data_IF_274444057542
#
_entry.id   IF_274444057542
#
_cell.length_a   1.000
_cell.length_b   1.000
_cell.length_c   1.000
_cell.angle_alpha   90.00
_cell.angle_beta   90.00
_cell.angle_gamma   90.00
#
_symmetry.space_group_name_H-M   'P 1'
#
loop_
_entity.id
_entity.type
_entity.pdbx_description
1 polymer ?
#
# COMPACT_ATOMS: atom_id res chain seq x y z
N UNK A 1 -15.82 27.38 13.41
CA UNK A 1 -15.29 26.19 12.73
C UNK A 1 -16.02 25.68 11.40
N UNK A 2 -15.87 25.47 10.24
CA UNK A 2 -16.95 24.58 9.57
C UNK A 2 -16.82 23.24 10.14
N UNK A 3 -18.23 22.87 10.41
CA UNK A 3 -18.24 21.31 10.92
C UNK A 3 -19.25 20.64 9.98
N UNK A 4 -18.89 19.60 9.59
CA UNK A 4 -19.52 18.58 8.58
C UNK A 4 -20.33 17.68 8.84
N UNK A 5 -21.17 17.57 8.38
CA UNK A 5 -22.69 17.02 9.20
C UNK A 5 -22.63 15.33 8.23
N UNK A 6 -22.32 14.50 8.95
CA UNK A 6 -21.89 13.17 7.76
C UNK A 6 -23.59 12.06 8.46
N UNK A 7 -24.36 12.20 6.99
CA UNK A 7 -25.49 10.74 7.29
C UNK A 7 -24.56 9.68 6.90
N UNK A 8 -25.72 8.90 7.65
CA UNK A 8 -25.19 7.47 7.22
C UNK A 8 -26.46 6.67 7.20
N UNK A 9 -26.66 5.58 5.85
CA UNK A 9 -28.20 4.94 6.29
C UNK A 9 -27.72 3.85 5.46
N UNK A 10 -28.08 2.79 6.01
CA UNK A 10 -28.28 1.12 5.57
C UNK A 10 -29.19 0.94 4.76
N UNK A 11 -29.28 0.65 3.25
CA UNK A 11 -29.75 0.66 2.06
C UNK A 11 -29.60 -1.01 1.75
N UNK A 12 -30.75 -1.27 1.00
CA UNK A 12 -30.32 -2.81 0.06
C UNK A 12 -29.79 -2.00 -1.15
N UNK A 13 -28.62 -2.99 -1.80
CA UNK A 13 -27.63 -2.82 -2.97
C UNK A 13 -28.82 -2.24 -4.05
N UNK A 14 -30.17 -2.37 -4.50
CA UNK A 14 -30.41 -1.23 -5.96
C UNK A 14 -30.94 -0.12 -5.56
N UNK A 15 -31.10 0.49 -4.26
CA UNK A 15 -31.17 1.60 -3.48
C UNK A 15 -30.28 2.45 -3.64
N UNK A 16 -28.64 2.21 -3.59
CA UNK A 16 -28.18 3.03 -3.42
C UNK A 16 -27.76 3.84 -4.39
N UNK A 17 -28.00 3.83 -5.21
CA UNK A 17 -28.05 4.87 -6.50
C UNK A 17 -28.76 5.59 -6.81
N UNK A 18 -30.26 5.64 -6.39
CA UNK A 18 -31.31 6.30 -6.49
C UNK A 18 -31.40 7.30 -5.01
N UNK A 19 -31.02 6.83 -4.04
CA UNK A 19 -30.85 7.27 -2.67
C UNK A 19 -29.56 8.22 -2.81
N UNK A 20 -28.23 7.55 -3.39
CA UNK A 20 -27.44 8.37 -3.35
C UNK A 20 -27.47 9.86 -4.62
N UNK A 21 -27.83 9.82 -5.25
CA UNK A 21 -28.68 10.55 -6.49
C UNK A 21 -29.34 11.99 -5.54
N UNK A 22 -30.61 11.67 -4.52
CA UNK A 22 -31.20 12.38 -4.24
C UNK A 22 -30.84 13.22 -3.20
N UNK A 23 -29.51 12.49 -2.31
CA UNK A 23 -28.71 13.13 -1.18
C UNK A 23 -27.94 14.08 -1.70
N UNK A 24 -27.42 13.85 -2.99
CA UNK A 24 -26.48 14.64 -4.14
C UNK A 24 -27.78 16.14 -4.32
N UNK A 25 -28.57 15.99 -4.76
CA UNK A 25 -29.61 17.03 -4.84
C UNK A 25 -30.11 17.88 -3.62
N UNK A 26 -29.77 17.18 -2.62
CA UNK A 26 -30.05 17.99 -1.26
C UNK A 26 -28.86 18.52 -0.92
N UNK A 27 -27.69 18.57 -1.68
CA UNK A 27 -26.43 19.16 -1.54
C UNK A 27 -25.59 18.25 -0.64
N UNK A 28 -25.24 17.50 -0.80
CA UNK A 28 -24.36 16.24 -0.49
C UNK A 28 -22.93 16.51 -1.46
N UNK A 29 -21.86 16.89 -0.41
CA UNK A 29 -20.49 17.48 -1.51
C UNK A 29 -20.10 15.90 -1.77
N UNK A 30 -20.10 14.66 -0.94
CA UNK A 30 -19.42 13.03 -1.00
C UNK A 30 -20.29 12.46 -0.81
N UNK A 31 -19.92 11.06 -1.25
CA UNK A 31 -21.05 9.96 -0.86
C UNK A 31 -19.55 8.93 -0.67
N UNK A 32 -19.97 7.64 -0.03
CA UNK A 32 -19.09 6.66 0.48
C UNK A 32 -19.90 5.67 0.31
N UNK A 33 -19.69 3.94 -0.15
CA UNK A 33 -20.27 3.35 0.17
C UNK A 33 -19.70 2.77 1.33
N UNK A 34 -19.67 1.86 2.21
CA UNK A 34 -19.13 1.62 3.85
C UNK A 34 -19.98 0.05 3.40
N UNK A 35 -19.54 -1.23 4.39
CA UNK A 35 -20.38 -2.47 4.78
C UNK A 35 -20.67 -2.26 6.15
N UNK A 36 -21.72 -2.02 5.97
CA UNK A 36 -22.60 -2.43 7.85
C UNK A 36 -21.79 -3.17 8.65
N UNK A 37 -21.81 -2.23 9.70
CA UNK A 37 -21.54 -2.86 10.98
C UNK A 37 -21.93 -4.87 11.23
N UNK A 38 -20.94 -5.63 11.51
CA UNK A 38 -21.12 -6.65 11.77
C UNK A 38 -21.20 -8.02 10.47
N UNK A 39 -20.93 -7.48 9.26
CA UNK A 39 -21.19 -7.85 8.07
C UNK A 39 -19.92 -8.42 7.44
N UNK A 40 -19.71 -9.41 7.49
CA UNK A 40 -18.07 -10.57 6.74
C UNK A 40 -18.53 -10.34 5.51
N UNK A 41 -17.53 -9.27 5.05
CA UNK A 41 -17.41 -9.71 3.72
C UNK A 41 -16.02 -10.54 2.86
N UNK A 42 -16.18 -11.34 2.56
CA UNK A 42 -15.51 -12.19 1.84
C UNK A 42 -14.59 -11.53 0.46
N UNK A 43 -13.22 -10.93 0.29
CA UNK A 43 -12.58 -10.51 -0.31
C UNK A 43 -12.32 -12.04 -1.18
N UNK A 44 -12.17 -11.66 -2.70
CA UNK A 44 -11.42 -12.89 -4.35
C UNK A 44 -9.88 -12.12 -4.02
N UNK A 45 -9.04 -12.67 -3.91
CA UNK A 45 -7.54 -12.84 -3.71
C UNK A 45 -7.13 -12.90 -5.25
N UNK A 46 -6.54 -11.99 -5.34
CA UNK A 46 -5.50 -11.89 -7.25
C UNK A 46 -5.74 -14.21 -7.70
N UNK A 47 -5.29 -14.23 -7.04
CA UNK A 47 -4.90 -15.90 -7.23
C UNK A 47 -6.22 -16.84 -6.19
N UNK A 48 -7.40 -16.35 -5.97
CA UNK A 48 -8.26 -17.56 -5.49
C UNK A 48 -8.93 -18.22 -7.08
N UNK A 49 -9.08 -19.05 -7.36
CA UNK A 49 -9.78 -19.63 -8.69
C UNK A 49 -11.19 -20.16 -7.72
N UNK A 50 -12.04 -19.46 -8.79
CA UNK A 50 -13.69 -19.64 -8.40
C UNK A 50 -14.16 -18.18 -8.78
N UNK A 51 -15.67 -18.07 -9.06
CA UNK A 51 -16.20 -17.24 -9.10
C UNK A 51 -15.91 -15.85 -7.82
N UNK A 52 -16.52 -14.67 -8.11
CA UNK A 52 -15.91 -13.47 -7.34
C UNK A 52 -17.04 -13.83 -6.43
N UNK A 53 -17.07 -13.33 -5.20
CA UNK A 53 -17.89 -13.83 -3.99
C UNK A 53 -19.30 -12.47 -4.58
N UNK A 54 -20.02 -12.57 -4.13
CA UNK A 54 -21.65 -12.25 -4.21
C UNK A 54 -20.77 -10.53 -3.23
N UNK A 55 -21.18 -9.27 -3.72
CA UNK A 55 -21.35 -8.07 -2.75
C UNK A 55 -22.33 -8.32 -1.54
N UNK A 56 -21.94 -7.70 -0.73
CA UNK A 56 -23.11 -7.83 0.28
C UNK A 56 -24.25 -7.10 -0.18
N UNK A 57 -25.94 -7.74 0.10
CA UNK A 57 -26.90 -6.92 -0.16
C UNK A 57 -27.20 -6.29 0.51
N UNK A 58 -26.65 -6.03 1.48
CA UNK A 58 -26.74 -4.28 2.09
C UNK A 58 -25.81 -3.54 2.49
N UNK A 59 -25.60 -2.02 2.08
CA UNK A 59 -24.96 -1.05 2.23
C UNK A 59 -24.87 -0.41 2.69
N UNK A 60 -24.02 0.55 3.85
CA UNK A 60 -23.98 1.79 4.36
C UNK A 60 -23.56 2.32 3.82
N UNK A 61 -24.79 3.11 3.09
CA UNK A 61 -24.54 4.58 2.37
C UNK A 61 -24.08 5.87 3.44
N UNK A 62 -23.13 6.70 3.07
CA UNK A 62 -22.67 7.57 3.93
C UNK A 62 -22.81 8.89 3.22
N UNK A 63 -23.28 10.23 3.32
CA UNK A 63 -23.05 11.62 2.42
C UNK A 63 -22.65 12.37 3.53
N UNK A 64 -21.95 13.47 2.93
CA UNK A 64 -21.35 14.48 3.65
C UNK A 64 -21.95 15.87 3.53
N UNK A 65 -22.54 16.67 4.40
CA UNK A 65 -22.96 17.76 3.97
C UNK A 65 -22.26 19.00 5.01
N UNK A 66 -21.87 20.46 4.19
CA UNK A 66 -21.64 21.13 4.71
C UNK A 66 -22.59 22.20 5.70
N UNK A 67 -23.88 21.70 4.88
CA UNK A 67 -25.17 22.21 6.08
C UNK A 67 -26.28 21.29 5.80
N UNK A 68 -26.28 20.86 7.41
CA UNK A 68 -27.65 19.55 7.62
C UNK A 68 -29.12 19.63 6.71
N UNK A 69 -28.86 19.05 6.07
CA UNK A 69 -30.59 18.95 4.93
C UNK A 69 -31.74 19.16 6.23
N UNK A 70 -33.02 19.79 6.02
CA UNK A 70 -33.84 19.37 6.67
C UNK A 70 -34.16 17.88 6.91
N UNK A 71 -34.96 17.82 8.11
CA UNK A 71 -34.63 16.25 8.40
C UNK A 71 -36.22 15.17 7.35
N UNK A 72 -37.06 16.06 6.98
CA UNK A 72 -38.39 16.16 6.22
C UNK A 72 -38.02 15.52 5.03
N UNK A 73 -37.05 16.62 4.48
CA UNK A 73 -36.16 16.20 2.73
C UNK A 73 -35.03 14.84 3.16
N UNK A 74 -34.94 14.83 3.74
CA UNK A 74 -33.69 13.66 4.14
C UNK A 74 -34.71 12.50 4.32
N UNK A 75 -35.76 12.30 5.13
CA UNK A 75 -36.40 10.79 4.86
C UNK A 75 -36.93 10.77 3.37
N UNK A 76 -37.10 12.00 3.07
CA UNK A 76 -38.24 11.67 1.58
C UNK A 76 -36.63 10.87 0.24
N UNK A 77 -35.60 11.41 0.87
CA UNK A 77 -34.49 11.01 -0.51
C UNK A 77 -34.04 9.64 0.33
N UNK A 78 -33.85 9.07 1.45
CA UNK A 78 -34.32 7.83 2.01
C UNK A 78 -35.14 6.71 2.53
N UNK A 79 -36.37 7.22 1.69
CA UNK A 79 -37.64 6.80 1.56
C UNK A 79 -37.63 5.91 3.06
N UNK A 80 -37.75 6.93 3.69
CA UNK A 80 -38.01 6.71 5.59
C UNK A 80 -37.25 6.15 6.38
N UNK A 81 -36.42 5.45 5.51
CA UNK A 81 -35.11 4.81 6.52
C UNK A 81 -34.99 5.31 7.50
N UNK A 82 -34.67 4.78 8.82
CA UNK A 82 -33.55 5.53 9.23
C UNK A 82 -31.94 5.84 9.02
N UNK A 83 -31.84 7.22 9.80
CA UNK A 83 -30.14 7.66 9.44
C UNK A 83 -29.74 7.86 10.74
N UNK A 84 -28.53 8.07 10.94
CA UNK A 84 -27.81 8.38 11.50
C UNK A 84 -27.07 10.34 11.47
N UNK A 85 -27.00 10.52 11.70
CA UNK A 85 -26.43 11.83 12.05
C UNK A 85 -24.57 11.32 13.05
N UNK A 86 -23.47 12.15 12.43
CA UNK A 86 -22.24 12.57 13.10
C UNK A 86 -22.10 13.95 12.49
N UNK A 87 -21.48 14.61 13.46
CA UNK A 87 -21.05 16.55 13.55
C UNK A 87 -19.43 15.95 13.47
N UNK A 88 -18.72 16.11 12.76
CA UNK A 88 -17.10 16.11 12.33
C UNK A 88 -16.71 17.58 12.24
N UNK A 89 -16.23 18.25 13.63
CA UNK A 89 -15.17 19.33 13.25
C UNK A 89 -14.03 19.26 11.90
N UNK A 90 -13.95 20.25 11.07
CA UNK A 90 -13.48 20.49 9.88
C UNK A 90 -11.54 20.09 10.06
N UNK A 91 -11.46 20.07 11.47
CA UNK A 91 -9.89 19.47 11.89
C UNK A 91 -9.86 18.37 12.26
N UNK A 92 -10.38 17.40 12.21
CA UNK A 92 -9.75 16.48 12.24
C UNK A 92 -9.76 15.26 10.89
N UNK A 93 -10.66 15.84 10.04
CA UNK A 93 -10.28 15.06 8.74
C UNK A 93 -8.89 15.24 8.33
N UNK A 94 -8.50 15.61 8.55
CA UNK A 94 -6.98 16.66 7.76
C UNK A 94 -6.04 15.97 8.62
N UNK A 95 -5.96 15.56 10.15
CA UNK A 95 -4.99 15.78 10.93
C UNK A 95 -5.44 14.49 12.04
N UNK A 96 -6.18 13.88 12.09
CA UNK A 96 -5.90 12.21 13.34
C UNK A 96 -6.00 11.38 12.55
N UNK A 97 -5.73 11.41 11.13
CA UNK A 97 -4.97 10.35 9.86
C UNK A 97 -3.12 10.41 10.35
N UNK A 98 -3.03 11.08 10.39
CA UNK A 98 -1.85 11.94 10.59
C UNK A 98 -1.03 11.52 11.57
N UNK A 99 -2.03 11.66 12.87
CA UNK A 99 -1.28 10.96 14.08
C UNK A 99 -1.08 9.24 14.25
N UNK A 100 -1.66 8.67 13.07
CA UNK A 100 -1.65 7.65 12.95
C UNK A 100 -0.06 6.89 12.23
N UNK A 101 0.45 7.73 11.84
CA UNK A 101 1.84 7.26 11.05
C UNK A 101 2.80 8.02 11.61
N UNK A 102 3.52 7.19 12.20
CA UNK A 102 4.64 7.02 13.28
C UNK A 102 6.02 6.68 12.95
N UNK A 103 6.87 7.99 12.70
CA UNK A 103 8.66 7.13 12.07
C UNK A 103 8.86 5.96 12.39
N UNK A 104 9.36 4.92 11.11
CA UNK A 104 9.87 4.28 11.44
C UNK A 104 11.08 4.34 11.62
N UNK A 105 11.89 3.61 12.81
CA UNK A 105 13.23 3.80 12.78
C UNK A 105 13.63 2.29 12.51
N UNK A 106 14.08 1.82 11.53
CA UNK A 106 14.97 0.83 10.82
C UNK A 106 15.96 0.77 11.72
N UNK A 107 17.17 1.59 11.61
CA UNK A 107 18.34 1.58 12.24
C UNK A 107 18.80 3.11 12.19
N UNK A 108 19.78 3.34 12.68
CA UNK A 108 20.59 4.81 13.42
C UNK A 108 21.17 5.60 11.94
N UNK A 109 21.38 4.80 11.14
CA UNK A 109 21.50 5.38 9.73
C UNK A 109 20.15 5.38 8.69
N UNK A 110 18.99 4.69 8.87
CA UNK A 110 17.60 4.92 8.52
C UNK A 110 16.19 4.47 8.83
N UNK A 111 15.80 6.05 8.39
CA UNK A 111 14.68 6.43 9.31
C UNK A 111 13.80 6.36 7.98
N UNK A 112 12.10 5.98 8.01
CA UNK A 112 11.27 6.49 7.24
C UNK A 112 10.69 7.43 7.99
N UNK A 113 9.59 8.57 7.50
CA UNK A 113 8.84 9.28 8.05
C UNK A 113 8.02 9.82 6.86
N UNK A 114 7.24 10.33 7.24
CA UNK A 114 5.81 11.23 6.71
C UNK A 114 6.45 12.83 6.79
N UNK A 115 6.23 13.78 5.60
CA UNK A 115 6.95 15.00 5.59
C UNK A 115 6.82 15.68 6.53
N UNK A 116 5.36 15.60 7.88
CA UNK A 116 4.94 15.98 8.74
C UNK A 116 5.87 16.38 10.00
N UNK A 117 6.69 15.02 10.13
CA UNK A 117 7.77 14.74 11.32
C UNK A 117 8.91 15.53 11.11
N UNK A 118 9.23 16.22 10.05
CA UNK A 118 10.31 17.07 10.17
C UNK A 118 11.77 16.37 10.69
N UNK A 119 11.96 14.95 10.40
CA UNK A 119 13.16 14.08 10.57
C UNK A 119 14.14 14.52 9.82
N UNK A 120 15.46 15.14 10.07
CA UNK A 120 16.36 15.46 9.24
C UNK A 120 17.02 14.09 8.75
N UNK A 121 17.46 13.58 7.40
CA UNK A 121 18.00 12.31 6.73
C UNK A 121 17.07 11.59 7.01
N UNK A 122 15.89 11.51 7.40
CA UNK A 122 14.81 10.17 7.23
C UNK A 122 14.82 10.21 5.96
N UNK A 123 14.19 8.50 4.99
CA UNK A 123 13.43 8.99 3.95
C UNK A 123 12.06 9.24 4.27
N UNK A 124 11.71 10.64 3.13
CA UNK A 124 9.99 10.74 3.22
C UNK A 124 9.14 10.53 2.59
N UNK A 125 8.19 9.38 3.16
CA UNK A 125 7.25 9.21 2.15
C UNK A 125 5.60 9.78 2.73
N UNK A 126 4.96 10.39 1.17
CA UNK A 126 3.80 11.10 1.35
C UNK A 126 2.47 9.20 1.80
N UNK A 127 1.86 9.29 2.71
CA UNK A 127 0.93 8.51 2.97
C UNK A 127 0.32 8.79 1.91
N UNK A 128 -0.10 7.92 0.72
CA UNK A 128 -1.04 8.10 -0.57
C UNK A 128 -1.90 6.95 -0.90
N UNK A 129 -2.29 6.63 -1.79
CA UNK A 129 -2.76 5.87 -2.96
C UNK A 129 -1.86 4.58 -3.06
N UNK A 130 -0.73 5.47 -2.87
CA UNK A 130 0.41 3.85 -3.35
C UNK A 130 0.71 2.92 -1.76
N UNK A 131 0.62 1.36 -2.06
CA UNK A 131 1.12 0.64 -1.46
C UNK A 131 2.91 0.65 -0.43
N UNK A 132 2.74 0.94 0.87
CA UNK A 132 4.13 1.19 1.20
C UNK A 132 4.49 2.77 2.05
N UNK A 133 3.83 2.87 2.58
CA UNK A 133 3.95 3.74 3.95
C UNK A 133 5.04 3.38 5.29
N UNK A 134 5.53 2.18 4.82
CA UNK A 134 6.95 1.35 5.79
C UNK A 134 6.11 1.37 7.44
N UNK A 135 5.16 0.74 7.38
CA UNK A 135 4.32 0.43 8.60
C UNK A 135 4.27 -0.79 8.26
N UNK A 136 4.02 -0.98 7.44
CA UNK A 136 3.33 -2.96 7.32
C UNK A 136 4.74 -3.90 7.30
N UNK A 137 4.50 -4.46 7.94
CA UNK A 137 5.42 -5.28 8.34
C UNK A 137 6.36 -5.90 7.67
N UNK A 138 5.90 -6.31 6.06
CA UNK A 138 6.01 -6.84 5.16
C UNK A 138 7.12 -5.78 4.76
N UNK A 139 6.97 -4.49 4.59
CA UNK A 139 8.28 -3.38 4.26
C UNK A 139 8.86 -2.91 5.37
N UNK A 140 8.54 -3.26 6.64
CA UNK A 140 10.05 -2.68 7.42
C UNK A 140 10.65 -4.26 7.49
N UNK A 141 10.52 -5.57 7.25
CA UNK A 141 11.55 -7.08 6.83
C UNK A 141 12.02 -6.47 5.66
N UNK A 142 11.72 -5.91 4.36
CA UNK A 142 12.62 -4.96 3.77
C UNK A 142 13.60 -4.54 3.69
N UNK A 143 13.12 -3.22 4.61
CA UNK A 143 13.47 -2.17 4.64
C UNK A 143 15.07 -2.94 6.47
N UNK A 144 14.86 -3.29 6.91
CA UNK A 144 15.48 -4.02 7.58
C UNK A 144 16.71 -5.03 7.08
N UNK A 145 16.61 -5.33 5.98
CA UNK A 145 17.64 -6.59 5.09
C UNK A 145 18.18 -5.48 4.25
N UNK A 146 17.54 -4.48 3.60
CA UNK A 146 18.61 -3.35 2.75
C UNK A 146 19.18 -3.16 3.59
N UNK A 147 19.02 -2.35 5.04
CA UNK A 147 20.17 -1.84 6.08
C UNK A 147 20.74 -2.49 6.26
N UNK A 148 20.55 -3.68 6.63
CA UNK A 148 22.00 -5.19 6.78
C UNK A 148 22.38 -5.32 5.43
N UNK A 149 22.20 -5.26 4.23
CA UNK A 149 22.97 -6.05 3.20
C UNK A 149 23.14 -4.81 2.47
N UNK A 150 22.71 -3.51 2.27
CA UNK A 150 23.35 -2.15 1.22
C UNK A 150 24.89 -2.18 1.59
N UNK A 151 25.69 -1.86 0.34
CA UNK A 151 27.10 -1.69 0.14
C UNK A 151 27.00 -0.40 -0.80
N UNK A 152 27.94 0.57 -0.29
CA UNK A 152 27.38 2.16 -0.84
C UNK A 152 27.68 1.55 -2.50
N UNK A 153 27.40 2.11 -3.19
CA UNK A 153 28.13 2.17 -4.88
C UNK A 153 27.64 0.73 -5.86
N UNK A 154 27.04 0.07 -4.71
CA UNK A 154 26.23 -1.02 -5.69
C UNK A 154 25.12 -1.09 -6.22
N UNK A 155 24.83 -1.40 -6.53
CA UNK A 155 23.61 -1.52 -7.48
C UNK A 155 22.17 -2.51 -6.64
N UNK A 156 21.33 -1.42 -7.01
CA UNK A 156 19.89 -2.45 -5.92
C UNK A 156 18.65 -2.23 -7.26
N UNK A 157 17.89 -3.16 -7.13
CA UNK A 157 16.86 -3.02 -7.55
C UNK A 157 15.44 -4.03 -7.01
N UNK A 158 14.71 -2.47 -6.87
CA UNK A 158 13.13 -2.80 -6.56
C UNK A 158 12.35 -3.38 -7.30
N UNK A 159 11.52 -4.15 -7.37
CA UNK A 159 10.21 -5.34 -8.12
C UNK A 159 9.23 -4.94 -7.62
N UNK A 160 8.60 -4.00 -8.57
CA UNK A 160 7.23 -3.56 -7.58
C UNK A 160 7.15 -2.79 -6.78
N UNK A 161 7.83 -1.65 -7.37
CA UNK A 161 8.88 -0.28 -5.94
C UNK A 161 7.61 0.09 -5.65
N UNK A 162 6.27 0.84 -6.18
CA UNK A 162 4.52 0.88 -5.06
C UNK A 162 5.49 2.06 -5.19
N UNK A 163 5.41 2.82 -3.73
CA UNK A 163 5.81 4.89 -3.40
C UNK A 163 7.10 4.44 -3.13
N UNK A 164 8.13 3.47 -3.95
CA UNK A 164 9.23 3.77 -4.08
C UNK A 164 10.13 3.45 -3.15
N UNK A 165 10.06 3.52 -1.72
CA UNK A 165 10.25 3.34 -0.48
C UNK A 165 11.52 2.21 -0.04
N UNK A 166 11.56 1.17 -1.15
CA UNK A 166 12.47 0.14 -1.06
C UNK A 166 13.93 0.79 -1.86
N UNK A 167 13.48 1.11 -2.74
CA UNK A 167 14.70 1.80 -3.82
C UNK A 167 15.37 3.46 -3.09
N UNK A 168 14.34 3.93 -2.47
CA UNK A 168 14.87 5.19 -1.89
C UNK A 168 15.83 4.66 -0.49
N UNK A 169 15.19 4.02 0.15
CA UNK A 169 15.91 3.08 1.09
C UNK A 169 17.49 2.79 0.73
N UNK A 170 17.29 2.18 -0.28
CA UNK A 170 18.84 1.94 -0.99
C UNK A 170 19.57 2.92 -1.12
N UNK A 171 19.09 3.71 -1.69
CA UNK A 171 19.62 5.07 -2.42
C UNK A 171 19.82 6.04 -1.17
N UNK A 172 19.08 5.88 -0.14
CA UNK A 172 19.93 6.59 1.27
C UNK A 172 20.82 6.06 2.19
N UNK A 173 21.49 4.79 1.70
CA UNK A 173 21.89 4.08 1.78
C UNK A 173 23.61 4.28 0.70
N UNK A 174 23.54 5.16 0.08
CA UNK A 174 24.91 5.20 -0.94
C UNK A 174 24.96 4.07 -2.41
N UNK A 175 23.07 3.37 -2.24
CA UNK A 175 23.35 2.16 -3.23
C UNK A 175 22.76 3.41 -4.59
N UNK A 176 23.65 2.79 -6.25
CA UNK A 176 22.67 3.31 -7.42
C UNK A 176 21.22 1.98 -7.27
N UNK A 177 20.10 2.60 -7.23
CA UNK A 177 19.05 2.62 -6.92
C UNK A 177 18.04 2.21 -8.32
N UNK A 178 17.28 1.74 -8.43
CA UNK A 178 16.60 1.72 -10.01
C UNK A 178 14.93 0.50 -8.93
N UNK A 179 13.89 1.46 -9.33
CA UNK A 179 12.79 0.25 -9.23
C UNK A 179 12.08 0.59 -10.62
N UNK A 180 11.16 -0.40 -10.31
CA UNK A 180 10.42 -1.21 -11.52
C UNK A 180 8.74 -1.30 -11.02
N UNK A 181 7.88 -0.72 -12.01
CA UNK A 181 6.88 -1.36 -11.32
C UNK A 181 5.61 -0.79 -12.83
N UNK A 182 4.66 -2.17 -12.80
CA UNK A 182 3.68 -2.61 -13.88
C UNK A 182 3.00 -1.25 -13.93
N UNK A 183 2.32 -0.56 -13.06
CA UNK A 183 1.74 0.83 -12.69
C UNK A 183 2.37 1.91 -12.90
N UNK A 184 2.04 2.68 -13.89
CA UNK A 184 2.45 3.74 -14.20
C UNK A 184 2.04 5.02 -12.91
N UNK A 185 0.71 5.04 -12.97
CA UNK A 185 0.86 5.52 -11.45
C UNK A 185 1.63 5.39 -10.08
N UNK A 186 1.91 4.48 -9.91
CA UNK A 186 3.09 3.97 -9.24
C UNK A 186 4.35 4.35 -9.26
N UNK A 187 4.76 4.80 -10.81
CA UNK A 187 5.82 5.32 -11.08
C UNK A 187 5.96 6.85 -11.24
N UNK A 188 5.19 7.86 -11.14
CA UNK A 188 4.99 8.47 -10.67
C UNK A 188 5.14 8.91 -9.43
N UNK A 189 4.64 8.45 -8.22
CA UNK A 189 4.17 8.68 -7.10
C UNK A 189 6.18 8.37 -6.67
N UNK A 190 6.68 7.24 -6.98
CA UNK A 190 7.96 7.11 -6.69
C UNK A 190 9.13 8.31 -7.59
N UNK A 191 8.83 8.73 -8.40
CA UNK A 191 9.87 9.51 -9.11
C UNK A 191 9.27 10.89 -8.25
N UNK A 192 7.92 11.12 -7.83
CA UNK A 192 7.73 12.13 -6.59
C UNK A 192 8.72 12.06 -5.44
N UNK A 193 8.47 11.16 -4.66
CA UNK A 193 9.55 10.85 -3.47
C UNK A 193 10.54 11.14 -3.92
N UNK A 194 11.12 9.83 -4.94
CA UNK A 194 12.84 10.50 -4.79
C UNK A 194 13.35 12.46 -5.18
N UNK A 195 12.64 12.79 -6.06
CA UNK A 195 12.66 13.96 -5.56
C UNK A 195 12.58 14.94 -4.68
N UNK A 196 11.49 14.83 -3.76
CA UNK A 196 11.60 14.95 -2.31
C UNK A 196 12.36 14.82 -1.38
N UNK A 197 12.59 13.95 -2.17
CA UNK A 197 13.65 13.34 -0.86
C UNK A 197 15.65 13.63 -1.71
N UNK A 198 15.43 14.31 -2.79
CA UNK A 198 16.62 14.39 -3.13
C UNK A 198 17.61 13.47 -3.36
N UNK A 199 17.64 12.16 -3.69
CA UNK A 199 17.53 10.88 -3.67
C UNK A 199 18.06 10.40 -5.40
N UNK A 200 19.22 10.10 -5.82
CA UNK A 200 19.05 9.69 -7.07
C UNK A 200 18.97 8.15 -7.71
N UNK A 201 17.63 8.06 -6.95
CA UNK A 201 17.02 6.62 -7.20
C UNK A 201 16.18 6.96 -8.08
N UNK A 202 15.97 5.90 -9.53
CA UNK A 202 15.39 6.05 -11.09
C UNK A 202 14.02 5.18 -10.77
N UNK A 203 12.71 5.39 -11.74
CA UNK A 203 12.02 4.53 -11.52
C UNK A 203 11.38 4.60 -13.42
N UNK A 204 10.85 3.33 -13.14
CA UNK A 204 10.14 3.54 -14.93
C UNK A 204 9.13 2.02 -14.52
N UNK A 205 8.50 1.54 -16.10
CA UNK A 205 7.65 0.83 -15.77
C UNK A 205 8.30 -0.39 -17.41
N UNK A 206 9.84 -0.71 -17.13
CA UNK A 206 10.30 -1.64 -17.80
C UNK A 206 9.51 -3.21 -16.93
N UNK A 207 9.14 -3.80 -17.90
CA UNK A 207 9.43 -5.25 -17.73
C UNK A 207 10.63 -5.94 -17.37
N UNK A 208 10.41 -6.54 -15.83
CA UNK A 208 11.30 -7.32 -15.32
C UNK A 208 12.28 -8.30 -16.43
N UNK A 209 11.57 -8.67 -17.67
CA UNK A 209 12.25 -10.00 -18.42
C UNK A 209 13.38 -8.78 -19.69
N UNK A 210 12.79 -7.57 -19.10
CA UNK A 210 13.79 -6.76 -20.51
C UNK A 210 14.90 -6.06 -19.55
N UNK A 211 15.21 -5.77 -17.96
CA UNK A 211 15.67 -5.15 -17.63
C UNK A 211 17.13 -6.11 -17.81
N UNK A 212 18.09 -5.16 -18.03
CA UNK A 212 19.19 -6.16 -18.16
C UNK A 212 20.16 -5.78 -16.85
N UNK A 213 21.34 -6.40 -17.16
CA UNK A 213 22.84 -6.44 -16.24
C UNK A 213 22.79 -6.62 -14.83
N UNK A 214 24.32 -6.77 -14.07
CA UNK A 214 23.85 -7.40 -12.72
C UNK A 214 23.61 -6.56 -11.66
N UNK A 215 22.21 -7.05 -10.87
CA UNK A 215 22.05 -6.51 -9.35
C UNK A 215 22.35 -6.99 -8.38
N UNK A 216 23.71 -6.64 -7.72
CA UNK A 216 23.85 -7.14 -6.06
C UNK A 216 22.58 -7.36 -5.15
N UNK A 217 21.97 -6.15 -5.03
CA UNK A 217 20.78 -6.70 -4.60
C UNK A 217 19.43 -6.21 -5.38
N UNK A 218 18.98 -7.43 -5.09
CA UNK A 218 16.88 -7.50 -5.64
C UNK A 218 16.02 -7.66 -4.31
N UNK A 219 15.26 -6.61 -4.89
CA UNK A 219 14.32 -6.49 -3.67
C UNK A 219 12.72 -6.87 -4.20
N UNK A 220 11.91 -7.26 -3.55
CA UNK A 220 10.67 -7.26 -4.26
C UNK A 220 9.55 -7.80 -2.85
N UNK A 221 8.57 -6.47 -2.44
CA UNK A 221 7.53 -6.88 -1.64
C UNK A 221 6.32 -7.29 -2.77
N UNK A 222 6.08 -8.41 -2.86
CA UNK A 222 5.15 -8.90 -3.53
C UNK A 222 4.39 -10.03 -3.17
N UNK A 223 3.20 -10.66 -3.82
CA UNK A 223 2.49 -12.08 -3.40
C UNK A 223 3.31 -13.03 -3.97
N UNK A 224 3.37 -14.13 -3.42
CA UNK A 224 4.43 -15.44 -3.35
C UNK A 224 4.20 -16.05 -4.85
N UNK A 225 2.82 -15.89 -5.34
CA UNK A 225 2.56 -16.17 -6.68
C UNK A 225 3.16 -15.26 -8.02
N UNK A 226 3.09 -14.09 -7.69
CA UNK A 226 4.04 -12.98 -8.47
C UNK A 226 5.76 -13.46 -7.86
N UNK A 227 6.30 -13.90 -6.66
CA UNK A 227 7.83 -13.66 -7.29
C UNK A 227 7.99 -15.22 -7.37
N UNK A 228 7.21 -16.36 -7.77
CA UNK A 228 7.35 -17.24 -8.38
C UNK A 228 7.25 -17.34 -9.93
N UNK A 229 6.11 -16.21 -10.17
CA UNK A 229 6.47 -16.52 -11.55
C UNK A 229 7.32 -15.83 -11.94
N UNK A 230 8.16 -14.81 -11.52
CA UNK A 230 8.95 -13.81 -12.03
C UNK A 230 10.93 -14.77 -11.37
N UNK A 231 10.16 -15.93 -10.84
CA UNK A 231 11.75 -16.34 -9.89
C UNK A 231 12.64 -16.53 -11.51
N UNK A 232 12.64 -16.46 -12.92
CA UNK A 232 13.81 -16.94 -13.73
C UNK A 232 14.54 -15.57 -14.07
N UNK A 233 14.03 -14.37 -14.05
CA UNK A 233 13.94 -13.12 -14.12
C UNK A 233 14.76 -13.00 -12.81
N UNK A 234 14.35 -12.74 -11.54
CA UNK A 234 14.98 -12.61 -10.83
C UNK A 234 16.11 -13.16 -10.41
N UNK A 235 16.33 -13.92 -10.40
CA UNK A 235 17.64 -15.15 -10.47
C UNK A 235 18.61 -14.95 -11.65
N UNK A 236 18.42 -14.57 -12.80
CA UNK A 236 18.94 -14.40 -13.45
C UNK A 236 19.73 -12.63 -13.67
N UNK A 237 19.15 -11.75 -12.97
CA UNK A 237 19.49 -10.91 -12.28
C UNK A 237 20.26 -10.55 -10.88
N UNK A 238 19.83 -11.34 -10.65
CA UNK A 238 20.86 -11.09 -8.63
C UNK A 238 22.06 -11.98 -8.62
N UNK A 239 23.20 -10.47 -8.51
CA UNK A 239 24.43 -11.53 -8.31
C UNK A 239 24.70 -11.96 -6.49
N UNK A 240 24.13 -11.24 -6.05
CA UNK A 240 24.73 -11.35 -4.46
C UNK A 240 23.63 -11.69 -3.52
N UNK A 241 22.50 -11.27 -3.40
CA UNK A 241 21.13 -11.15 -2.78
C UNK A 241 19.87 -11.04 -3.30
N UNK A 242 18.80 -11.41 -3.32
CA UNK A 242 17.15 -11.34 -3.15
C UNK A 242 16.75 -11.38 -2.01
N UNK A 243 16.11 -10.54 -2.18
CA UNK A 243 15.04 -10.08 -0.45
C UNK A 243 13.19 -10.05 -0.68
N UNK A 244 12.79 -10.80 -0.20
CA UNK A 244 11.50 -11.05 -0.94
C UNK A 244 10.59 -10.93 0.92
N UNK A 245 9.45 -10.66 0.58
CA UNK A 245 8.32 -9.90 1.47
C UNK A 245 7.19 -9.96 0.73
N UNK A 246 5.92 -9.88 1.13
CA UNK A 246 4.50 -9.48 1.11
C UNK A 246 4.02 -10.82 1.14
N UNK A 247 5.17 -11.97 0.97
CA UNK A 247 4.32 -13.45 1.23
C UNK A 247 3.44 -14.01 2.43
N UNK A 248 2.20 -14.51 2.18
CA UNK A 248 1.11 -15.20 3.17
C UNK A 248 2.34 -16.09 3.81
N UNK A 249 2.18 -16.51 4.92
CA UNK A 249 3.36 -17.75 5.46
C UNK A 249 2.50 -18.88 4.84
N UNK A 250 1.32 -19.10 4.82
CA UNK A 250 0.53 -20.37 3.98
C UNK A 250 0.97 -20.63 2.52
N UNK A 251 1.69 -19.55 1.97
CA UNK A 251 2.20 -19.41 0.29
C UNK A 251 3.75 -19.49 0.45
N UNK A 252 4.33 -19.37 1.25
CA UNK A 252 5.72 -19.62 1.69
C UNK A 252 6.63 -20.65 0.76
N UNK A 253 6.20 -21.40 0.98
CA UNK A 253 6.44 -23.27 0.06
C UNK A 253 6.62 -22.83 -1.49
N UNK A 254 5.89 -21.43 -1.68
CA UNK A 254 6.14 -21.53 -3.52
C UNK A 254 7.21 -20.53 -4.01
N UNK A 255 8.03 -19.29 -3.13
CA UNK A 255 8.87 -19.00 -2.96
C UNK A 255 9.78 -19.74 -2.36
N UNK A 256 10.08 -21.04 -1.34
CA UNK A 256 10.64 -21.80 -1.24
C UNK A 256 11.38 -22.38 -2.48
N UNK A 257 10.34 -23.11 -3.25
CA UNK A 257 10.33 -24.05 -4.62
C UNK A 257 10.93 -22.99 -5.24
N UNK A 258 10.48 -21.81 -5.63
CA UNK A 258 10.85 -21.25 -6.99
C UNK A 258 12.29 -20.60 -6.58
N UNK A 259 13.11 -20.73 -5.62
CA UNK A 259 14.32 -20.45 -4.96
C UNK A 259 15.30 -21.40 -4.72
N UNK A 260 15.00 -22.96 -5.18
CA UNK A 260 15.82 -23.73 -4.80
C UNK A 260 17.05 -24.00 -5.68
N UNK A 261 17.88 -24.28 -4.57
CA UNK A 261 19.33 -24.22 -5.18
C UNK A 261 20.13 -23.14 -4.62
N UNK A 262 19.52 -22.04 -4.25
CA UNK A 262 19.92 -20.92 -3.79
C UNK A 262 20.07 -21.20 -2.56
N UNK A 263 21.27 -20.79 -1.73
CA UNK A 263 21.07 -20.39 0.16
C UNK A 263 20.43 -19.64 0.36
N UNK A 264 19.34 -20.23 1.22
CA UNK A 264 18.47 -19.26 2.24
C UNK A 264 19.15 -18.98 3.41
N UNK A 265 19.53 -17.83 3.58
CA UNK A 265 20.32 -16.80 4.53
C UNK A 265 19.18 -16.44 5.96
N UNK A 266 18.51 -15.75 5.70
CA UNK A 266 17.43 -15.61 6.20
C UNK A 266 15.69 -16.17 5.96
N UNK A 267 15.08 -16.41 6.88
CA UNK A 267 13.18 -16.72 6.92
C UNK A 267 12.74 -15.83 8.26
N UNK A 268 12.31 -15.15 7.88
CA UNK A 268 11.75 -14.28 9.04
C UNK A 268 9.88 -14.31 8.81
N UNK A 269 9.28 -15.38 10.22
CA UNK A 269 7.69 -15.50 10.13
C UNK A 269 7.13 -14.39 11.48
N UNK A 270 6.04 -13.89 11.07
CA UNK A 270 5.27 -12.95 12.27
C UNK A 270 3.88 -12.39 11.41
N UNK A 271 3.01 -12.41 12.59
CA UNK A 271 1.46 -11.93 12.14
C UNK A 271 0.96 -12.24 10.20
N UNK A 272 1.30 -13.62 10.20
CA UNK A 272 0.73 -14.34 8.88
C UNK A 272 1.52 -14.19 7.63
N UNK A 273 2.72 -13.46 7.78
CA UNK A 273 3.50 -12.85 6.68
C UNK A 273 4.89 -13.29 6.91
N UNK A 274 5.58 -13.80 6.02
CA UNK A 274 6.95 -14.36 5.62
C UNK A 274 7.62 -13.56 4.83
N UNK A 275 8.71 -13.77 5.04
CA UNK A 275 10.12 -12.85 4.58
C UNK A 275 11.03 -13.25 4.62
N UNK A 276 12.13 -12.98 3.19
CA UNK A 276 13.32 -14.25 2.73
C UNK A 276 14.50 -13.76 2.54
N UNK A 277 15.15 -13.90 2.94
CA UNK A 277 16.83 -13.50 2.46
C UNK A 277 17.62 -14.72 1.43
N UNK A 278 17.73 -14.69 0.53
CA UNK A 278 18.52 -15.66 -0.23
C UNK A 278 19.91 -15.00 -0.71
N UNK A 279 20.80 -15.97 -0.60
CA UNK A 279 22.11 -15.88 -1.00
C UNK A 279 22.24 -16.52 -2.58
N UNK A 280 22.82 -15.59 -3.43
CA UNK A 280 23.16 -16.55 -5.01
C UNK A 280 24.58 -16.71 -4.92
N UNK A 281 25.17 -17.88 -4.76
CA UNK A 281 26.29 -18.50 -4.85
C UNK A 281 27.40 -17.66 -5.84
#
# INVERSE_FOLDING_TARGET
MPTWHALAVQLPRPLVDPVGKALLALGATGLMEDVPPGTVVKYKQPWDKGRRPRPPSEVLLRAWFDQRPDDARVGAATEGRTVTWEETPDEDWNEGWKAHFQPVAVSDRLVIAAPWHGIDGAVVIEPGNAFGTGEHRTTRSCLAAIDRLAVAGERCLDVGAGSGILALAAARLGMEAHGIDTDPDAVVAAKAAAALNRLPATFDTTPLAEVQGAWPLVVANLYAEVIAALAPDLRRLATRHLVFAGILSDRAQLVEAAMEGLTLESRDDGEGWTSFVFRVG
#
